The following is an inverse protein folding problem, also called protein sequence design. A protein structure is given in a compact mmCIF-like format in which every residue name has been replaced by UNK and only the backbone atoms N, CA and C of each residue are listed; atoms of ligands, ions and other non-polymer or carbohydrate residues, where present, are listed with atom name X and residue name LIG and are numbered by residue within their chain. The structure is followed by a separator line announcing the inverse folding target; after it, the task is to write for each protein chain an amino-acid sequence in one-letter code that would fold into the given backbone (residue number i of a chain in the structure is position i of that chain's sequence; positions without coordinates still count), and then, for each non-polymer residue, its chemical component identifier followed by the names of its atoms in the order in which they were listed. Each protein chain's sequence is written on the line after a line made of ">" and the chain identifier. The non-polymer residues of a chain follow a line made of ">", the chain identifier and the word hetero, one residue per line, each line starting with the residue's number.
data_IF_308730094300
#
_entry.id   IF_308730094300
#
_cell.length_a   1.000
_cell.length_b   1.000
_cell.length_c   1.000
_cell.angle_alpha   90.00
_cell.angle_beta   90.00
_cell.angle_gamma   90.00
#
_symmetry.space_group_name_H-M   'P 1'
#
loop_
_entity.id
_entity.type
_entity.pdbx_description
1 polymer ?
#
# COMPACT_ATOMS: atom_id res chain seq x y z
N UNK A 1 4.20 -33.66 -15.79
CA UNK A 1 4.48 -33.00 -16.90
C UNK A 1 3.93 -31.81 -15.58
N UNK A 2 4.45 -31.12 -14.14
CA UNK A 2 3.71 -30.78 -13.73
C UNK A 2 3.90 -29.14 -13.60
N UNK A 3 2.78 -28.55 -13.87
CA UNK A 3 3.14 -27.12 -13.68
C UNK A 3 3.11 -26.64 -12.39
N UNK A 4 3.86 -25.93 -11.92
CA UNK A 4 3.85 -25.06 -10.85
C UNK A 4 3.25 -23.48 -11.12
N UNK A 5 2.06 -23.75 -10.27
CA UNK A 5 1.35 -23.06 -10.56
C UNK A 5 1.34 -21.83 -8.99
N UNK A 6 2.37 -20.62 -9.60
CA UNK A 6 2.61 -19.45 -8.24
C UNK A 6 0.37 -18.92 -8.53
N UNK A 7 0.85 -17.56 -7.75
CA UNK A 7 -0.62 -16.83 -7.90
C UNK A 7 -1.53 -16.51 -8.94
N UNK A 8 -2.40 -16.90 -9.28
CA UNK A 8 -3.59 -16.72 -10.26
C UNK A 8 -3.79 -15.45 -10.83
N UNK A 9 -2.77 -15.01 -11.89
CA UNK A 9 -3.09 -13.85 -12.59
C UNK A 9 -4.22 -13.20 -12.71
N UNK A 10 -5.49 -14.00 -13.31
CA UNK A 10 -6.58 -13.62 -13.43
C UNK A 10 -7.32 -12.79 -12.54
N UNK A 11 -6.47 -12.71 -11.27
CA UNK A 11 -7.41 -12.26 -10.36
C UNK A 11 -6.67 -10.70 -9.70
N UNK A 12 -6.84 -9.46 -9.31
CA UNK A 12 -6.27 -8.89 -8.97
C UNK A 12 -5.59 -8.96 -7.18
N UNK A 13 -4.67 -8.48 -6.90
CA UNK A 13 -4.26 -8.37 -5.50
C UNK A 13 -3.96 -7.35 -4.67
N UNK A 14 -3.90 -7.35 -3.43
CA UNK A 14 -3.32 -6.06 -2.39
C UNK A 14 -1.90 -6.48 -2.61
N UNK A 15 -1.05 -5.70 -1.32
CA UNK A 15 -0.09 -5.78 -0.49
C UNK A 15 -0.68 -6.48 0.88
N UNK A 16 -0.23 -7.34 1.82
CA UNK A 16 -0.92 -7.75 3.46
C UNK A 16 0.44 -8.09 4.20
N UNK A 17 0.70 -7.22 4.59
CA UNK A 17 2.00 -6.98 5.71
C UNK A 17 2.14 -5.62 6.30
N UNK A 18 2.34 -5.89 7.87
CA UNK A 18 3.25 -4.30 8.57
C UNK A 18 4.55 -4.57 8.55
N UNK A 19 5.49 -3.67 8.22
CA UNK A 19 6.37 -3.14 8.39
C UNK A 19 6.41 -2.34 9.74
N UNK A 20 6.97 -2.18 10.82
CA UNK A 20 6.89 -2.44 11.92
C UNK A 20 8.15 -0.46 11.95
N UNK A 21 8.40 -0.61 10.91
CA UNK A 21 10.10 0.53 10.93
C UNK A 21 11.28 0.00 11.01
N UNK A 22 12.13 0.94 11.30
CA UNK A 22 13.04 0.36 11.36
C UNK A 22 13.53 -0.11 12.90
N UNK A 23 13.58 -1.12 13.09
CA UNK A 23 13.70 -1.72 14.58
C UNK A 23 14.86 -2.17 14.83
N UNK A 24 15.64 -2.74 15.84
CA UNK A 24 16.66 -3.93 15.91
C UNK A 24 16.20 -5.13 15.70
N UNK A 25 17.07 -5.81 15.49
CA UNK A 25 16.54 -7.34 15.26
C UNK A 25 15.91 -8.05 15.95
N UNK A 26 16.62 -7.71 17.31
CA UNK A 26 16.48 -8.19 18.59
C UNK A 26 15.12 -7.68 19.01
N UNK A 27 14.87 -6.49 18.98
CA UNK A 27 12.95 -6.23 19.20
C UNK A 27 12.00 -6.78 18.30
N UNK A 28 12.69 -7.15 16.65
CA UNK A 28 11.51 -7.82 16.00
C UNK A 28 10.98 -9.21 16.35
N UNK A 29 11.84 -9.75 16.74
CA UNK A 29 11.27 -11.28 17.07
C UNK A 29 10.31 -11.37 18.04
N UNK A 30 9.82 -10.46 18.73
CA UNK A 30 8.96 -10.75 20.29
C UNK A 30 7.59 -9.74 19.84
N UNK A 31 7.91 -8.63 18.18
CA UNK A 31 7.29 -7.60 17.89
C UNK A 31 5.74 -8.68 17.30
N UNK A 32 4.48 -8.74 17.68
CA UNK A 32 3.21 -9.23 16.95
C UNK A 32 2.51 -8.03 16.67
N UNK A 33 1.52 -8.70 16.11
CA UNK A 33 0.26 -7.30 15.79
C UNK A 33 -1.14 -7.40 17.50
N UNK A 34 -0.58 -8.30 18.23
CA UNK A 34 -1.15 -8.48 19.59
C UNK A 34 -1.00 -8.10 20.39
N UNK A 35 0.28 -7.54 20.78
CA UNK A 35 0.75 -6.77 21.52
C UNK A 35 1.34 -5.61 21.21
N UNK A 36 1.07 -4.13 22.33
CA UNK A 36 1.94 -3.13 22.62
C UNK A 36 1.27 -2.36 21.00
N UNK A 37 2.75 -1.80 20.11
CA UNK A 37 2.64 -0.31 19.84
C UNK A 37 1.18 -0.40 18.61
N UNK A 38 0.71 -1.47 17.99
CA UNK A 38 -0.36 -1.66 17.64
C UNK A 38 -1.64 -1.11 18.03
N UNK A 39 -1.94 -1.11 19.62
CA UNK A 39 -3.08 -0.49 19.82
C UNK A 39 -3.74 0.64 19.05
N UNK A 40 -5.02 0.18 18.77
CA UNK A 40 -5.39 1.47 18.29
C UNK A 40 -5.24 1.85 16.77
N UNK A 41 -4.04 0.69 15.88
CA UNK A 41 -3.51 0.98 15.02
C UNK A 41 -4.14 -0.16 14.31
N UNK A 42 -3.91 0.00 12.73
CA UNK A 42 -3.61 -0.93 11.70
C UNK A 42 -2.34 -2.12 11.65
N UNK A 43 -2.88 -3.39 12.18
CA UNK A 43 -1.46 -4.11 12.06
C UNK A 43 -2.25 -5.40 11.41
N UNK A 44 -1.28 -6.27 10.25
CA UNK A 44 -1.42 -7.26 9.83
C UNK A 44 -0.74 -8.19 9.38
N UNK A 45 -0.92 -9.32 9.97
CA UNK A 45 0.42 -10.53 9.41
C UNK A 45 0.56 -10.28 8.06
N UNK A 46 1.99 -10.97 7.63
CA UNK A 46 3.20 -11.13 8.16
C UNK A 46 3.52 -9.77 8.72
N UNK A 47 4.36 -10.19 9.61
CA UNK A 47 5.47 -8.74 9.94
C UNK A 47 6.63 -8.82 9.11
N UNK A 48 7.05 -7.88 8.36
CA UNK A 48 8.23 -7.61 7.25
C UNK A 48 9.00 -7.12 8.11
N UNK A 49 10.14 -7.48 8.43
CA UNK A 49 11.12 -6.69 9.15
C UNK A 49 12.28 -5.96 8.10
N UNK A 50 13.00 -4.85 7.81
CA UNK A 50 13.72 -4.58 7.06
C UNK A 50 14.04 -2.93 8.03
N UNK A 51 15.51 -3.19 8.21
CA UNK A 51 16.25 -2.36 9.33
C UNK A 51 16.79 -1.12 8.09
N UNK A 52 17.28 -1.35 7.25
CA UNK A 52 17.33 -0.06 6.32
C UNK A 52 16.03 1.04 5.73
N UNK A 53 15.33 0.47 6.15
CA UNK A 53 14.13 1.39 5.79
C UNK A 53 12.81 0.65 5.03
N UNK A 54 11.65 1.25 4.79
CA UNK A 54 10.61 0.47 3.71
C UNK A 54 11.09 -0.53 2.99
N UNK A 55 10.33 -1.88 2.85
CA UNK A 55 11.03 -2.82 2.74
C UNK A 55 10.76 -2.69 0.96
N UNK A 56 11.61 -3.44 -0.11
CA UNK A 56 11.45 -3.41 -1.51
C UNK A 56 9.85 -4.22 -1.69
N UNK A 57 9.03 -3.84 -2.23
CA UNK A 57 7.78 -3.99 -2.11
C UNK A 57 7.90 -5.39 -3.49
N UNK A 58 8.86 -4.47 -4.56
CA UNK A 58 9.23 -5.42 -6.12
C UNK A 58 9.07 -6.68 -5.07
N UNK A 59 10.42 -7.47 -4.07
CA UNK A 59 11.30 -8.23 -4.02
C UNK A 59 10.56 -8.82 -3.48
N UNK A 60 9.31 -8.39 -2.72
CA UNK A 60 7.77 -9.11 -1.69
C UNK A 60 6.97 -9.69 -2.72
N UNK A 61 6.57 -8.84 -4.10
CA UNK A 61 5.90 -9.06 -4.77
C UNK A 61 6.72 -10.51 -5.83
N UNK A 62 7.50 -10.61 -6.13
CA UNK A 62 8.46 -11.01 -6.84
C UNK A 62 8.21 -12.67 -6.43
N UNK A 63 8.60 -12.82 -4.78
CA UNK A 63 8.95 -13.44 -3.77
C UNK A 63 7.42 -14.29 -4.06
N UNK A 64 6.12 -13.68 -3.71
CA UNK A 64 4.58 -14.36 -3.53
C UNK A 64 4.34 -14.69 -5.31
N UNK A 65 4.70 -14.46 -6.23
CA UNK A 65 4.28 -14.76 -7.38
C UNK A 65 4.72 -16.19 -7.31
N UNK A 66 6.09 -16.84 -6.79
CA UNK A 66 6.78 -17.71 -7.21
C UNK A 66 6.28 -18.79 -5.75
N UNK A 67 5.19 -18.32 -4.97
CA UNK A 67 4.76 -19.54 -3.98
C UNK A 67 3.94 -20.25 -4.94
N UNK A 68 4.04 -21.40 -4.07
CA UNK A 68 3.37 -22.80 -4.88
C UNK A 68 1.94 -22.57 -4.07
N UNK A 69 0.97 -22.98 -4.81
CA UNK A 69 -0.61 -22.96 -3.57
C UNK A 69 -0.67 -23.24 -2.52
N UNK A 70 -0.30 -24.81 -2.44
CA UNK A 70 -0.18 -25.53 -1.08
C UNK A 70 0.47 -24.46 0.11
N UNK A 71 1.06 -23.98 0.13
CA UNK A 71 1.03 -22.78 1.18
C UNK A 71 0.94 -21.08 1.76
N UNK A 72 -0.42 -21.54 0.50
CA UNK A 72 -0.69 -19.77 0.31
C UNK A 72 -1.68 -19.31 1.56
N UNK A 73 -1.88 -20.25 2.32
CA UNK A 73 -3.61 -19.99 3.43
C UNK A 73 -2.73 -19.29 4.72
N UNK A 74 -1.57 -19.31 4.78
CA UNK A 74 -0.96 -18.54 6.25
C UNK A 74 -0.21 -17.22 6.50
N UNK A 75 0.79 -17.57 5.70
CA UNK A 75 2.50 -16.56 5.48
C UNK A 75 2.17 -15.92 4.40
N UNK A 76 1.27 -15.07 3.21
CA UNK A 76 1.73 -14.46 2.20
C UNK A 76 1.73 -13.41 2.29
N UNK A 77 2.55 -12.27 1.78
CA UNK A 77 2.68 -10.81 1.77
C UNK A 77 1.52 -10.19 0.81
N UNK A 78 0.71 -10.96 0.43
CA UNK A 78 -0.53 -10.66 -0.24
C UNK A 78 -2.05 -11.08 -0.07
N UNK A 79 -3.07 -10.57 -0.40
CA UNK A 79 -4.28 -11.05 -0.49
C UNK A 79 -4.96 -10.84 -1.94
N UNK A 80 -5.95 -11.57 -2.03
CA UNK A 80 -7.00 -11.36 -3.13
C UNK A 80 -7.62 -10.10 -2.93
N UNK A 81 -7.98 -8.91 -3.68
CA UNK A 81 -8.68 -7.90 -3.58
C UNK A 81 -10.18 -8.00 -4.31
N UNK A 82 -11.38 -8.05 -3.15
CA UNK A 82 -12.61 -8.66 -3.55
C UNK A 82 -13.43 -7.63 -3.83
N UNK A 83 -14.67 -8.21 -4.28
CA UNK A 83 -15.48 -6.96 -4.51
C UNK A 83 -15.90 -6.31 -3.81
N UNK A 84 -16.02 -4.64 -4.14
CA UNK A 84 -15.94 -3.53 -2.99
C UNK A 84 -15.02 -3.42 -1.65
N UNK A 85 -13.65 -4.00 -1.95
CA UNK A 85 -12.59 -3.61 -0.96
C UNK A 85 -11.70 -2.64 -1.71
N UNK A 86 -10.76 -2.14 -1.41
CA UNK A 86 -9.95 -1.64 -1.80
C UNK A 86 -8.53 -1.75 -1.07
N UNK A 87 -7.50 -1.75 -2.12
CA UNK A 87 -5.90 -1.82 -1.40
C UNK A 87 -6.03 -0.58 -0.46
N UNK A 88 -5.21 -1.03 0.78
CA UNK A 88 -5.17 0.16 1.49
C UNK A 88 -3.33 -0.22 2.01
N UNK A 89 -3.14 1.29 2.00
CA UNK A 89 -2.34 1.67 2.64
C UNK A 89 -2.46 2.44 3.56
N UNK A 90 -1.60 2.46 5.14
CA UNK A 90 -1.63 3.07 6.39
C UNK A 90 -0.05 3.08 6.69
N UNK A 91 0.12 4.70 6.87
CA UNK A 91 1.67 4.86 7.17
C UNK A 91 1.64 6.12 8.43
N UNK A 92 1.98 5.72 9.28
CA UNK A 92 2.58 6.55 10.42
C UNK A 92 3.94 6.93 10.09
N UNK A 93 3.70 8.56 10.19
CA UNK A 93 4.99 9.79 9.70
C UNK A 93 5.04 10.24 11.01
N UNK A 94 6.51 10.83 11.28
CA UNK A 94 6.57 11.34 12.42
C UNK A 94 8.29 11.79 12.00
N UNK A 95 8.43 13.59 12.21
CA UNK A 95 9.69 14.32 11.47
C UNK A 95 9.88 13.56 10.25
N UNK A 96 9.17 13.97 9.44
CA UNK A 96 9.04 13.28 8.17
C UNK A 96 9.57 12.05 7.72
N UNK A 97 9.77 11.14 8.88
CA UNK A 97 10.03 9.76 8.93
C UNK A 97 9.05 8.79 8.92
N UNK A 98 9.03 7.75 8.10
CA UNK A 98 7.79 6.59 8.43
C UNK A 98 8.64 5.43 9.56
N UNK A 99 7.38 5.63 10.58
CA UNK A 99 7.92 4.96 11.57
C UNK A 99 7.03 3.83 11.93
N UNK A 100 5.89 3.39 11.22
CA UNK A 100 6.01 1.81 10.38
C UNK A 100 4.60 2.28 9.56
N UNK A 101 3.87 1.24 8.53
CA UNK A 101 3.28 1.09 7.63
C UNK A 101 2.62 -0.48 7.70
N UNK A 102 1.15 -0.45 7.04
CA UNK A 102 0.54 -1.66 7.09
C UNK A 102 -0.08 -2.24 5.89
N UNK A 103 -0.49 -2.68 5.18
CA UNK A 103 -0.58 -2.53 3.54
C UNK A 103 -1.62 -3.88 3.92
N UNK A 104 -3.33 -3.63 3.87
CA UNK A 104 -3.78 -4.72 3.68
C UNK A 104 -5.00 -4.88 2.61
N UNK A 105 -5.99 -5.72 2.49
CA UNK A 105 -7.46 -5.47 1.76
C UNK A 105 -8.22 -5.13 2.99
N UNK A 106 -8.68 -4.13 2.34
CA UNK A 106 -9.99 -3.46 3.04
C UNK A 106 -10.82 -2.70 2.82
N UNK A 107 -11.76 -1.63 4.07
CA UNK A 107 -12.93 -0.85 3.40
C UNK A 107 -12.44 0.22 3.71
N UNK A 108 -12.60 1.45 3.43
CA UNK A 108 -12.11 3.04 4.19
C UNK A 108 -13.73 3.17 4.04
N UNK A 109 -14.31 3.83 5.16
CA UNK A 109 -15.16 4.70 5.31
C UNK A 109 -14.74 6.15 5.69
N UNK A 110 -15.04 6.93 5.06
CA UNK A 110 -14.60 8.54 5.75
C UNK A 110 -16.39 8.86 6.10
N UNK A 111 -17.73 8.94 5.30
CA UNK A 111 -18.65 9.80 5.73
C UNK A 111 -20.04 8.58 5.69
N UNK A 112 -19.39 7.40 5.93
CA UNK A 112 -20.70 6.49 7.04
C UNK A 112 -21.76 5.70 5.42
N UNK A 113 -20.82 6.59 3.95
CA UNK A 113 -22.17 5.73 2.97
C UNK A 113 -21.50 5.52 1.54
N UNK A 114 -20.10 5.96 1.88
CA UNK A 114 -19.55 4.97 0.39
C UNK A 114 -18.24 4.50 0.89
N UNK A 115 -17.52 3.73 0.79
CA UNK A 115 -16.26 3.05 0.48
C UNK A 115 -15.64 3.62 -0.22
N UNK A 116 -14.57 4.40 0.12
CA UNK A 116 -13.12 5.03 -0.74
C UNK A 116 -12.83 4.21 -1.33
N UNK A 117 -12.61 4.49 -2.87
CA UNK A 117 -12.03 2.90 -3.59
C UNK A 117 -10.35 3.92 -4.23
N UNK A 118 -10.47 4.93 -4.17
CA UNK A 118 -8.96 5.90 -4.34
C UNK A 118 -8.69 6.91 -3.88
N UNK A 119 -7.84 7.56 -3.64
CA UNK A 119 -7.25 8.20 -3.17
C UNK A 119 -6.24 8.24 -2.02
N UNK A 120 -5.74 9.47 -0.79
CA UNK A 120 -4.96 9.27 -0.38
C UNK A 120 -5.72 10.63 0.73
N UNK A 121 -5.65 10.41 2.14
CA UNK A 121 -6.59 11.08 3.24
C UNK A 121 -5.23 10.98 4.48
N UNK A 122 -4.93 12.66 5.08
CA UNK A 122 -4.34 12.52 6.36
C UNK A 122 -4.68 13.29 6.72
N UNK A 123 -4.82 12.90 8.31
CA UNK A 123 -4.80 13.48 9.80
C UNK A 123 -3.91 13.57 10.72
N UNK A 124 -3.61 14.56 11.40
CA UNK A 124 -2.62 14.95 12.53
C UNK A 124 -3.12 14.30 13.51
N UNK A 125 -2.14 13.29 14.41
CA UNK A 125 -2.50 12.87 15.27
C UNK A 125 -1.56 12.67 16.31
N UNK A 126 -1.32 14.38 17.58
CA UNK A 126 -0.45 14.96 18.29
C UNK A 126 1.04 15.59 17.44
N UNK A 127 1.91 14.80 17.37
CA UNK A 127 2.99 15.27 16.38
C UNK A 127 3.32 14.40 15.33
N UNK A 128 2.10 13.02 15.00
CA UNK A 128 2.21 12.39 13.94
C UNK A 128 1.24 12.52 13.05
N UNK A 129 1.95 12.58 11.52
CA UNK A 129 0.97 12.25 10.89
C UNK A 129 0.70 11.11 9.80
N UNK A 130 -0.87 10.41 10.42
CA UNK A 130 -1.16 9.33 9.82
C UNK A 130 -1.69 9.77 8.15
N UNK A 131 -1.49 8.68 7.53
CA UNK A 131 -1.63 8.82 6.09
C UNK A 131 -2.21 7.42 5.60
N UNK A 132 -3.63 7.61 4.96
CA UNK A 132 -4.28 6.18 4.72
C UNK A 132 -4.50 6.66 3.01
N UNK A 133 -4.02 5.31 2.50
CA UNK A 133 -4.30 5.71 0.73
C UNK A 133 -5.37 4.17 0.24
N UNK A 134 -5.86 4.85 -0.54
CA UNK A 134 -6.68 3.68 -0.82
C UNK A 134 -6.42 3.66 -2.70
N UNK A 135 -6.59 2.37 -3.31
CA UNK A 135 -6.69 2.36 -4.57
C UNK A 135 -7.20 0.97 -4.73
N UNK A 136 -7.52 0.74 -5.99
CA UNK A 136 -8.14 -0.89 -7.06
C UNK A 136 -7.30 -0.99 -7.84
N UNK A 137 -6.08 -2.13 -7.11
CA UNK A 137 -5.72 -3.43 -8.23
C UNK A 137 -6.03 -3.97 -9.64
N UNK A 138 -5.05 -4.00 -10.78
CA UNK A 138 -5.91 -4.65 -11.63
C UNK A 138 -5.14 -6.38 -11.54
N UNK A 139 -6.02 -7.04 -12.53
CA UNK A 139 -5.23 -8.59 -12.56
C UNK A 139 -3.74 -8.56 -13.29
N UNK A 140 -2.80 -9.52 -12.75
CA UNK A 140 -1.82 -9.62 -13.59
C UNK A 140 -0.66 -8.47 -12.93
N UNK A 141 -1.37 -7.24 -12.58
CA UNK A 141 0.09 -6.43 -12.22
C UNK A 141 0.20 -6.38 -10.75
N UNK A 142 1.41 -5.74 -10.77
CA UNK A 142 1.72 -5.06 -9.37
C UNK A 142 0.94 -4.37 -8.30
N UNK A 143 0.42 -5.23 -7.05
CA UNK A 143 -0.97 -4.35 -6.39
C UNK A 143 -0.58 -3.10 -6.26
N UNK A 144 -1.41 -1.87 -5.93
CA UNK A 144 -1.52 -0.91 -6.45
C UNK A 144 -1.07 -0.23 -5.01
N UNK A 145 -0.91 -0.82 -3.76
CA UNK A 145 -1.18 -0.18 -2.35
C UNK A 145 0.43 -0.24 -2.14
N UNK A 146 1.22 -0.08 -2.99
CA UNK A 146 2.74 0.73 -3.43
C UNK A 146 3.01 1.70 -2.65
N UNK A 147 2.06 2.99 -3.12
CA UNK A 147 2.23 3.99 -3.07
C UNK A 147 3.53 5.19 -2.22
N UNK A 148 4.33 5.61 -2.09
CA UNK A 148 4.64 6.96 -1.85
C UNK A 148 3.99 8.06 -2.64
N UNK A 149 3.11 8.94 -2.07
CA UNK A 149 2.95 9.99 -2.70
C UNK A 149 3.12 10.07 -4.11
N UNK A 150 2.09 9.79 -4.68
CA UNK A 150 2.14 10.47 -6.01
C UNK A 150 1.65 12.27 -6.28
N UNK A 151 2.91 12.48 -5.89
CA UNK A 151 2.92 13.98 -6.10
C UNK A 151 2.94 14.01 -8.12
N UNK A 152 1.57 14.65 -7.97
CA UNK A 152 1.19 14.39 -9.61
C UNK A 152 2.33 16.04 -9.93
N UNK A 153 3.01 15.19 -11.00
CA UNK A 153 4.25 16.30 -11.18
C UNK A 153 3.76 17.49 -12.17
N UNK A 154 3.72 18.68 -11.19
CA UNK A 154 3.06 19.80 -11.93
C UNK A 154 3.95 20.34 -13.72
N UNK A 155 4.76 19.37 -13.96
CA UNK A 155 5.41 19.59 -15.21
C UNK A 155 4.44 19.06 -16.04
N UNK A 156 3.44 18.23 -15.84
CA UNK A 156 2.32 18.19 -16.96
C UNK A 156 1.40 18.73 -17.07
N UNK A 157 0.64 19.44 -16.48
CA UNK A 157 -0.33 20.58 -16.33
C UNK A 157 0.33 21.79 -16.91
N UNK A 158 1.42 21.91 -17.05
CA UNK A 158 2.11 23.43 -17.44
C UNK A 158 1.89 23.84 -19.32
N UNK A 159 2.17 22.19 -20.35
CA UNK A 159 2.15 22.45 -21.69
C UNK A 159 0.95 21.72 -21.50
N UNK A 160 -0.32 21.70 -21.20
CA UNK A 160 -1.59 22.03 -21.95
C UNK A 160 -2.33 23.62 -21.43
N UNK A 161 -1.71 24.53 -20.68
CA UNK A 161 -2.46 25.26 -20.13
C UNK A 161 -1.28 26.23 -21.63
N UNK A 162 -0.05 26.02 -21.63
CA UNK A 162 0.18 26.53 -23.33
C UNK A 162 -0.61 27.23 -24.46
N UNK A 163 -0.59 25.60 -24.29
CA UNK A 163 -1.05 24.94 -26.11
C UNK A 163 -2.76 25.79 -25.68
N UNK A 164 -3.75 25.89 -24.76
CA UNK A 164 -4.68 26.09 -24.62
C UNK A 164 -4.68 27.62 -24.87
N UNK A 165 -3.48 28.58 -24.51
CA UNK A 165 -3.34 30.20 -24.39
C UNK A 165 -3.33 30.24 -25.80
N UNK A 166 -1.93 30.02 -26.33
CA UNK A 166 -1.83 29.81 -27.92
C UNK A 166 -3.21 29.55 -28.97
N UNK A 167 -3.99 28.43 -28.72
CA UNK A 167 -4.75 28.41 -29.85
C UNK A 167 -5.99 29.79 -29.34
N UNK A 168 -6.11 30.07 -28.43
CA UNK A 168 -7.10 31.51 -27.81
C UNK A 168 -6.55 32.70 -28.68
N UNK A 169 -5.07 32.65 -27.94
CA UNK A 169 -4.59 33.83 -28.85
C UNK A 169 -4.34 34.22 -30.36
N UNK A 170 -4.34 32.75 -31.12
CA UNK A 170 -4.23 33.02 -32.44
C UNK A 170 -5.48 32.88 -33.17
N UNK A 171 -7.12 32.76 -32.81
CA UNK A 171 -8.30 32.53 -33.18
C UNK A 171 -8.89 33.82 -32.79
N UNK A 172 -8.37 34.88 -32.39
CA UNK A 172 -8.83 36.14 -32.01
C UNK A 172 -7.93 37.24 -32.50
#
# INVERSE_FOLDING_TARGET
>A
MWFALGLDKSRPYCFRFTWPGPIPYKDSLNTTCTKGRYNGVPCVDPLIYDASGPPNITKIWHHDMNIDDKDIVSNTSVCVLQKGFACIKYSNIYNNAVIYMSHYCGRIIEDKTIAVTSGCFNYQVDAHIIEVCACQSAPGQTPCNTATKQIASILILLPSLIIFFYHFHNNY
#
